data_IF_925550637393
#
_entry.id   IF_925550637393
#
_cell.length_a   1.000
_cell.length_b   1.000
_cell.length_c   1.000
_cell.angle_alpha   90.00
_cell.angle_beta   90.00
_cell.angle_gamma   90.00
#
_symmetry.space_group_name_H-M   'P 1'
#
loop_
_entity.id
_entity.type
_entity.pdbx_description
1 polymer ?
#
# COMPACT_ATOMS: atom_id res chain seq x y z
N UNK A 1 43.29 47.97 1.91
CA UNK A 1 42.65 48.21 1.02
C UNK A 1 40.80 47.05 1.55
N UNK A 2 40.79 47.42 1.98
CA UNK A 2 39.21 46.30 1.64
C UNK A 2 38.28 46.56 1.00
N UNK A 3 38.04 45.58 -0.20
CA UNK A 3 36.33 45.44 -0.83
C UNK A 3 35.25 45.82 -0.47
N UNK A 4 34.81 47.02 -0.19
CA UNK A 4 33.30 46.78 0.27
C UNK A 4 32.73 46.55 -0.80
N UNK A 5 31.82 45.16 -0.56
CA UNK A 5 31.07 45.01 -1.41
C UNK A 5 29.02 44.86 -0.75
N UNK A 6 28.76 46.21 -0.96
CA UNK A 6 27.29 46.33 -0.22
C UNK A 6 26.14 45.61 -1.03
N UNK A 7 25.79 44.48 -0.61
CA UNK A 7 24.28 43.85 -0.61
C UNK A 7 23.39 44.75 -1.01
N UNK A 8 22.89 45.02 -1.81
CA UNK A 8 21.57 45.81 -2.09
C UNK A 8 20.36 44.73 -1.92
N UNK A 9 19.79 44.78 -0.64
CA UNK A 9 18.29 43.49 -0.64
C UNK A 9 17.31 44.57 -0.85
N UNK A 10 16.88 43.57 -1.93
CA UNK A 10 15.62 44.27 -2.49
C UNK A 10 14.77 43.33 -1.64
N UNK A 11 14.18 44.48 -0.93
CA UNK A 11 12.70 44.26 -0.07
C UNK A 11 11.40 43.87 -1.34
N UNK A 12 11.10 42.43 -1.12
CA UNK A 12 9.65 42.48 -1.79
C UNK A 12 8.40 43.27 -1.29
N UNK A 13 8.01 44.19 -1.90
CA UNK A 13 6.34 44.74 -1.40
C UNK A 13 5.28 43.76 -1.45
N UNK A 14 5.18 43.57 -0.72
CA UNK A 14 3.88 42.50 -0.55
C UNK A 14 2.37 43.10 -0.89
N UNK A 15 2.17 42.92 -1.88
CA UNK A 15 0.97 43.06 -2.79
C UNK A 15 -0.21 42.66 -2.14
N UNK A 16 -1.08 43.52 -1.62
CA UNK A 16 -2.03 43.35 -0.68
C UNK A 16 -3.18 42.73 -2.06
N UNK A 17 -3.74 41.84 -1.36
CA UNK A 17 -5.13 41.41 -1.84
C UNK A 17 -6.43 42.21 -2.33
N UNK A 18 -6.10 43.48 -2.19
CA UNK A 18 -7.01 44.34 -2.21
C UNK A 18 -7.04 45.61 -3.40
N UNK A 19 -6.22 45.22 -4.56
CA UNK A 19 -5.97 45.94 -5.51
C UNK A 19 -6.61 45.40 -6.79
N UNK A 20 -6.98 44.35 -6.90
CA UNK A 20 -7.60 43.72 -7.89
C UNK A 20 -9.38 43.79 -8.20
N UNK A 21 -9.24 45.69 -8.23
CA UNK A 21 -10.78 46.21 -8.75
C UNK A 21 -10.93 45.69 -9.86
N UNK A 22 -12.31 45.43 -9.74
CA UNK A 22 -13.43 45.62 -11.01
C UNK A 22 -12.92 46.22 -12.83
N UNK A 23 -12.87 45.12 -13.35
CA UNK A 23 -12.95 45.55 -14.69
C UNK A 23 -13.90 44.39 -15.19
N UNK A 24 -15.58 44.98 -15.31
CA UNK A 24 -16.16 43.53 -15.59
C UNK A 24 -15.76 42.83 -17.56
N UNK A 25 -15.70 41.38 -16.95
CA UNK A 25 -15.96 40.32 -18.36
C UNK A 25 -16.14 39.04 -17.39
N UNK A 26 -17.51 39.33 -16.73
CA UNK A 26 -18.25 38.32 -16.13
C UNK A 26 -19.82 37.47 -17.05
N UNK A 27 -18.88 36.54 -18.29
CA UNK A 27 -19.30 36.21 -18.87
C UNK A 27 -18.85 34.61 -19.43
N UNK A 28 -17.41 34.13 -19.04
CA UNK A 28 -16.81 33.05 -19.62
C UNK A 28 -15.94 32.38 -18.61
N UNK A 29 -16.19 32.85 -17.48
CA UNK A 29 -15.43 31.92 -17.01
C UNK A 29 -15.89 30.71 -16.09
N UNK A 30 -17.32 30.38 -16.28
CA UNK A 30 -18.02 29.35 -15.70
C UNK A 30 -17.47 27.82 -15.59
N UNK A 31 -17.08 27.41 -16.96
CA UNK A 31 -16.73 26.34 -17.08
C UNK A 31 -15.58 25.54 -16.94
N UNK A 32 -14.40 27.08 -16.68
CA UNK A 32 -13.40 26.58 -16.22
C UNK A 32 -12.73 26.46 -14.54
N UNK A 33 -13.90 27.65 -13.70
CA UNK A 33 -13.98 27.27 -12.16
C UNK A 33 -14.67 25.58 -12.21
N UNK A 34 -15.90 25.31 -12.47
CA UNK A 34 -16.40 24.23 -12.55
C UNK A 34 -15.20 22.97 -13.08
N UNK A 35 -14.52 23.37 -13.76
CA UNK A 35 -13.67 21.91 -13.83
C UNK A 35 -12.81 22.54 -12.69
N UNK A 36 -12.03 23.44 -12.40
CA UNK A 36 -11.52 23.31 -11.37
C UNK A 36 -11.80 22.70 -9.94
N UNK A 37 -13.02 23.15 -9.62
CA UNK A 37 -13.43 22.25 -8.44
C UNK A 37 -13.87 21.24 -8.37
N UNK A 38 -14.34 20.55 -10.02
CA UNK A 38 -14.22 19.19 -10.17
C UNK A 38 -12.97 18.44 -9.74
N UNK A 39 -11.77 19.13 -10.39
CA UNK A 39 -10.31 18.36 -9.97
C UNK A 39 -10.29 18.83 -8.46
N UNK A 40 -10.31 19.83 -7.72
CA UNK A 40 -9.99 20.16 -6.35
C UNK A 40 -11.19 19.24 -5.57
N UNK A 41 -11.95 18.64 -6.12
CA UNK A 41 -13.00 18.17 -5.10
C UNK A 41 -12.43 16.13 -5.37
N UNK A 42 -12.05 15.95 -6.13
CA UNK A 42 -11.01 14.22 -6.40
C UNK A 42 -10.17 14.71 -5.59
N UNK A 43 -9.52 15.30 -4.86
CA UNK A 43 -8.57 14.83 -3.84
C UNK A 43 -8.87 14.67 -2.45
N UNK A 44 -10.29 14.97 -1.92
CA UNK A 44 -11.17 15.27 -0.86
C UNK A 44 -11.46 13.54 -0.79
N UNK A 45 -11.26 12.72 -1.30
CA UNK A 45 -11.73 11.74 -1.00
C UNK A 45 -10.84 10.82 0.90
N UNK A 46 -11.61 10.77 1.52
CA UNK A 46 -11.12 10.13 2.17
C UNK A 46 -10.23 9.04 2.88
N UNK A 47 -9.43 9.03 3.80
CA UNK A 47 -8.63 7.81 3.87
C UNK A 47 -8.98 6.50 4.25
N UNK A 48 -9.21 5.29 3.58
CA UNK A 48 -9.65 4.44 4.44
C UNK A 48 -8.92 3.20 5.03
N UNK A 49 -8.98 3.25 6.52
CA UNK A 49 -8.05 2.35 7.35
C UNK A 49 -9.06 0.93 7.48
N UNK A 50 -7.79 -0.13 7.25
CA UNK A 50 -8.61 -1.30 7.00
C UNK A 50 -8.94 -1.43 8.30
N UNK A 51 -9.54 -2.84 8.24
CA UNK A 51 -10.21 -3.38 9.88
C UNK A 51 -8.87 -4.09 10.42
N UNK A 52 -8.52 -4.27 11.63
CA UNK A 52 -7.28 -4.76 12.59
C UNK A 52 -7.69 -6.20 12.52
N UNK A 53 -7.06 -7.27 12.20
CA UNK A 53 -6.88 -8.35 12.82
C UNK A 53 -7.25 -8.88 13.89
N UNK A 54 -8.28 -10.12 14.06
CA UNK A 54 -8.89 -10.54 14.88
C UNK A 54 -8.46 -12.34 14.95
N UNK A 55 -8.23 -12.89 16.14
CA UNK A 55 -8.23 -14.45 15.73
C UNK A 55 -9.62 -15.04 14.69
N UNK A 56 -9.26 -15.70 14.22
CA UNK A 56 -10.04 -16.53 13.36
C UNK A 56 -9.76 -15.84 12.00
N UNK A 57 -9.53 -14.52 11.99
CA UNK A 57 -9.77 -13.89 10.57
C UNK A 57 -8.92 -14.80 9.45
N UNK A 58 -9.29 -14.81 8.33
CA UNK A 58 -8.27 -15.31 7.04
C UNK A 58 -7.41 -13.87 6.76
N UNK A 59 -6.07 -14.74 6.42
CA UNK A 59 -5.10 -14.03 5.79
C UNK A 59 -4.92 -14.52 4.61
N UNK A 60 -4.47 -14.07 3.54
CA UNK A 60 -4.14 -14.41 1.97
C UNK A 60 -2.57 -14.39 1.68
N UNK A 61 -1.93 -16.09 2.01
CA UNK A 61 -0.40 -15.73 1.14
C UNK A 61 -0.65 -15.47 -0.42
N UNK A 62 -0.01 -14.01 -0.70
CA UNK A 62 0.49 -14.23 -2.55
C UNK A 62 1.78 -13.88 -3.04
N UNK A 63 1.87 -14.09 -4.38
CA UNK A 63 3.71 -13.80 -5.02
C UNK A 63 3.03 -12.97 -5.44
N UNK A 64 3.27 -11.52 -5.95
CA UNK A 64 2.83 -10.83 -7.32
C UNK A 64 4.06 -10.77 -8.02
N UNK A 65 5.11 -10.58 -7.22
CA UNK A 65 6.74 -10.60 -7.77
C UNK A 65 7.03 -11.52 -7.71
N UNK A 66 8.07 -11.66 -7.11
CA UNK A 66 9.18 -13.08 -7.76
C UNK A 66 8.63 -14.46 -6.62
N UNK A 67 8.86 -15.26 -6.99
CA UNK A 67 8.59 -16.98 -7.39
C UNK A 67 8.58 -17.13 -5.58
N UNK A 68 7.66 -17.72 -4.85
CA UNK A 68 7.66 -18.20 -3.83
C UNK A 68 8.93 -19.50 -3.42
N UNK A 69 9.09 -19.48 -2.07
CA UNK A 69 9.77 -20.74 -1.49
C UNK A 69 8.75 -21.66 -0.80
N UNK A 70 8.46 -22.53 -1.28
CA UNK A 70 7.62 -23.86 -0.78
C UNK A 70 7.67 -24.18 0.68
N UNK A 71 9.68 -24.38 0.94
CA UNK A 71 9.43 -24.46 2.88
C UNK A 71 9.16 -23.37 3.30
N UNK A 72 9.68 -22.21 2.77
CA UNK A 72 9.26 -21.21 3.59
C UNK A 72 7.60 -20.74 3.70
N UNK A 73 7.17 -20.27 2.59
CA UNK A 73 5.56 -20.44 3.17
C UNK A 73 4.97 -21.41 3.50
N UNK A 74 5.30 -22.56 3.62
CA UNK A 74 4.28 -23.73 4.65
C UNK A 74 5.36 -23.37 6.59
N UNK A 75 6.15 -23.01 6.50
CA UNK A 75 6.55 -22.57 7.92
C UNK A 75 5.61 -21.08 8.48
N UNK A 76 5.89 -20.02 7.04
CA UNK A 76 5.22 -19.22 7.60
C UNK A 76 3.66 -19.43 7.78
N UNK A 77 2.86 -20.25 7.06
CA UNK A 77 1.79 -20.54 6.87
C UNK A 77 1.59 -21.24 8.51
N UNK A 78 2.10 -21.89 9.12
CA UNK A 78 2.21 -22.75 10.49
C UNK A 78 2.12 -22.00 11.46
N UNK A 79 3.76 -20.74 11.61
CA UNK A 79 2.69 -19.74 12.08
C UNK A 79 1.97 -18.53 12.27
N UNK A 80 1.56 -18.36 11.27
CA UNK A 80 0.17 -17.47 11.64
C UNK A 80 -1.08 -18.33 12.23
N UNK A 81 -1.10 -19.83 11.58
CA UNK A 81 -1.78 -20.91 11.82
C UNK A 81 -1.70 -20.36 13.58
N UNK A 82 -0.47 -21.02 14.34
CA UNK A 82 -0.30 -21.07 15.57
C UNK A 82 -0.89 -19.94 16.22
N UNK A 83 -0.68 -19.09 16.10
CA UNK A 83 -1.26 -17.11 16.43
C UNK A 83 -2.75 -17.14 16.27
N UNK A 84 -3.37 -18.44 15.71
CA UNK A 84 -4.82 -18.15 15.82
C UNK A 84 -5.11 -18.00 14.46
N UNK A 85 -4.73 -17.31 13.36
CA UNK A 85 -5.33 -17.16 12.48
C UNK A 85 -5.51 -18.18 11.29
N UNK A 86 -6.55 -17.75 10.14
CA UNK A 86 -6.80 -19.00 8.91
C UNK A 86 -5.74 -18.65 7.98
N UNK A 87 -5.30 -19.01 7.39
CA UNK A 87 -4.04 -18.58 5.84
C UNK A 87 -4.89 -19.85 4.71
N UNK A 88 -4.90 -18.90 3.87
CA UNK A 88 -5.48 -19.50 2.86
C UNK A 88 -4.41 -19.04 1.13
N UNK A 89 -3.79 -19.57 0.05
CA UNK A 89 -3.23 -19.12 -1.05
C UNK A 89 -3.80 -20.20 -1.72
N UNK A 90 -3.08 -20.18 -2.73
CA UNK A 90 -3.23 -20.69 -4.01
C UNK A 90 -1.99 -22.01 -3.91
N UNK A 91 -2.22 -23.03 -4.38
CA UNK A 91 -0.88 -24.25 -4.08
C UNK A 91 -0.26 -24.25 -5.54
N UNK A 92 -0.71 -23.44 -6.22
CA UNK A 92 0.21 -23.17 -7.82
C UNK A 92 0.79 -22.40 -7.79
N UNK A 93 0.65 -21.42 -6.73
CA UNK A 93 1.86 -20.07 -6.41
C UNK A 93 3.06 -21.00 -6.09
N UNK A 94 3.24 -22.35 -5.13
CA UNK A 94 4.24 -22.26 -4.85
C UNK A 94 5.60 -22.94 -5.60
N UNK A 95 4.97 -23.82 -7.47
CA UNK A 95 5.20 -24.22 -8.15
C UNK A 95 5.70 -23.38 -9.32
N UNK A 96 4.68 -22.00 -9.54
CA UNK A 96 4.67 -21.26 -10.42
C UNK A 96 6.25 -20.29 -10.38
N UNK A 97 6.73 -20.35 -12.06
CA UNK A 97 7.57 -19.67 -11.83
C UNK A 97 8.13 -19.67 -13.44
N UNK A 98 8.34 -18.16 -13.69
CA UNK A 98 8.66 -18.28 -15.45
C UNK A 98 9.84 -16.44 -15.45
N UNK A 99 11.14 -17.63 -15.24
CA UNK A 99 12.67 -16.92 -15.33
C UNK A 99 12.57 -16.35 -13.77
N UNK A 100 12.78 -14.58 -13.73
CA UNK A 100 12.47 -14.35 -11.72
C UNK A 100 11.06 -13.90 -11.45
N UNK A 101 9.87 -14.17 -12.35
CA UNK A 101 8.96 -13.55 -11.43
C UNK A 101 8.08 -14.56 -11.21
N UNK A 102 6.92 -14.52 -10.34
CA UNK A 102 5.87 -15.70 -10.06
C UNK A 102 5.09 -15.93 -10.88
N UNK A 103 4.75 -16.01 -12.48
CA UNK A 103 4.21 -16.64 -12.95
C UNK A 103 4.39 -15.35 -14.16
N UNK A 104 3.19 -15.92 -15.27
CA UNK A 104 3.39 -14.28 -15.74
C UNK A 104 2.23 -13.37 -14.95
N UNK A 105 1.76 -11.84 -16.44
CA UNK A 105 1.12 -11.19 -15.80
C UNK A 105 -0.07 -11.22 -14.88
N UNK A 106 -0.72 -11.95 -15.49
CA UNK A 106 -2.15 -12.19 -15.82
C UNK A 106 -2.26 -12.96 -14.24
N UNK A 107 -1.67 -14.19 -14.57
CA UNK A 107 -1.61 -15.09 -13.29
C UNK A 107 -0.94 -13.80 -11.85
N UNK A 108 -0.30 -13.54 -11.77
CA UNK A 108 0.29 -12.67 -10.48
C UNK A 108 -0.87 -11.51 -9.92
N UNK A 109 -1.67 -10.78 -11.40
CA UNK A 109 -2.55 -10.30 -10.71
C UNK A 109 -3.99 -10.86 -10.70
N UNK A 110 -4.23 -11.66 -11.01
CA UNK A 110 -5.68 -12.95 -10.87
C UNK A 110 -5.56 -12.65 -9.32
N UNK A 111 -4.31 -13.35 -8.92
CA UNK A 111 -4.05 -14.01 -7.98
C UNK A 111 -4.06 -13.07 -6.70
N UNK A 112 -3.81 -11.81 -6.84
CA UNK A 112 -3.83 -10.78 -5.82
C UNK A 112 -5.23 -10.06 -6.09
N UNK A 113 -5.97 -10.03 -6.66
CA UNK A 113 -7.12 -9.43 -7.21
C UNK A 113 -8.35 -10.73 -6.84
N UNK A 114 -8.34 -11.83 -6.83
CA UNK A 114 -8.88 -12.68 -6.23
C UNK A 114 -8.68 -12.70 -4.17
N UNK A 115 -7.92 -12.20 -4.18
CA UNK A 115 -7.65 -11.88 -2.45
C UNK A 115 -7.96 -11.02 -2.49
N UNK A 116 -7.88 -9.92 -2.80
CA UNK A 116 -8.50 -8.05 -3.29
C UNK A 116 -10.30 -9.17 -2.64
N UNK A 117 -10.74 -9.58 -3.85
CA UNK A 117 -12.31 -9.54 -3.87
C UNK A 117 -13.01 -10.56 -3.00
N UNK A 118 -12.24 -11.40 -2.43
CA UNK A 118 -12.67 -12.34 -1.30
C UNK A 118 -12.77 -11.90 0.05
N UNK A 119 -14.31 -11.82 0.24
CA UNK A 119 -14.38 -11.28 1.32
C UNK A 119 -13.99 -11.91 2.89
N UNK A 120 -14.04 -13.09 2.81
CA UNK A 120 -13.51 -13.97 4.04
C UNK A 120 -12.05 -13.38 3.90
N UNK A 121 -10.89 -12.79 3.24
CA UNK A 121 -10.04 -12.01 3.41
C UNK A 121 -10.56 -11.32 4.07
N UNK A 122 -9.40 -11.05 5.30
CA UNK A 122 -8.59 -9.44 6.13
C UNK A 122 -7.53 -9.01 5.86
N UNK A 123 -6.68 -9.42 5.32
CA UNK A 123 -5.45 -9.15 5.12
C UNK A 123 -4.65 -10.35 3.76
N UNK A 124 -3.91 -9.18 3.06
CA UNK A 124 -2.96 -9.93 2.05
C UNK A 124 -1.26 -9.72 2.40
N UNK A 125 -0.80 -10.67 2.33
CA UNK A 125 0.43 -10.58 2.79
C UNK A 125 1.26 -11.82 1.49
N UNK A 126 2.05 -10.69 0.35
CA UNK A 126 3.13 -10.91 0.15
C UNK A 126 3.82 -11.70 0.46
N UNK A 127 4.35 -12.96 -0.14
CA UNK A 127 5.52 -13.47 0.35
C UNK A 127 6.61 -13.05 0.01
N UNK A 128 7.29 -12.36 -0.84
CA UNK A 128 8.39 -11.37 -1.05
C UNK A 128 8.01 -10.52 -2.22
N UNK A 129 8.99 -9.99 -1.96
CA UNK A 129 9.38 -8.92 -3.77
C UNK A 129 10.03 -9.17 -4.74
N UNK A 130 10.91 -8.11 -5.02
CA UNK A 130 11.54 -8.83 -6.35
C UNK A 130 11.32 -7.86 -7.26
N UNK A 131 10.86 -8.09 -8.69
CA UNK A 131 10.57 -7.00 -8.97
C UNK A 131 9.08 -8.01 -10.44
N UNK A 132 8.31 -6.77 -10.98
CA UNK A 132 7.02 -6.82 -11.64
C UNK A 132 6.18 -6.44 -11.25
N UNK A 133 5.92 -5.76 -9.86
CA UNK A 133 4.76 -5.03 -9.84
C UNK A 133 4.83 -3.83 -10.52
N UNK A 134 5.14 -3.59 -10.63
CA UNK A 134 4.88 -2.32 -11.75
C UNK A 134 4.37 -2.67 -13.26
N UNK A 135 4.25 -3.81 -13.53
CA UNK A 135 3.73 -4.32 -15.04
C UNK A 135 2.66 -4.96 -14.82
N UNK A 136 1.88 -4.79 -13.57
CA UNK A 136 0.49 -5.19 -13.63
C UNK A 136 -0.18 -4.28 -12.56
N UNK A 137 0.35 -3.07 -12.20
CA UNK A 137 -0.39 -2.18 -11.26
C UNK A 137 -2.03 -1.75 -12.00
N UNK A 138 -1.89 -1.70 -13.42
CA UNK A 138 -3.03 -1.14 -14.09
C UNK A 138 -4.01 -2.43 -14.09
N UNK A 139 -4.06 -3.93 -13.89
CA UNK A 139 -4.67 -4.71 -14.02
C UNK A 139 -5.27 -4.80 -12.41
N UNK A 140 -4.82 -3.93 -11.23
CA UNK A 140 -5.38 -4.61 -9.59
C UNK A 140 -6.77 -3.89 -9.88
N UNK A 141 -7.43 -4.62 -8.91
CA UNK A 141 -8.98 -3.91 -8.65
C UNK A 141 -8.93 -3.41 -7.61
N UNK A 142 -8.51 -2.04 -7.71
CA UNK A 142 -8.58 -0.75 -6.74
C UNK A 142 -9.83 -0.36 -6.08
N UNK A 143 -11.29 -1.12 -6.80
CA UNK A 143 -12.45 0.02 -6.49
C UNK A 143 -12.92 -1.53 -5.56
N UNK A 144 -12.68 -2.67 -5.64
CA UNK A 144 -12.88 -3.55 -4.73
C UNK A 144 -12.29 -3.46 -3.16
N UNK A 145 -10.83 -3.44 -3.87
CA UNK A 145 -9.98 -2.97 -2.41
C UNK A 145 -10.46 -1.69 -1.67
N UNK A 146 -10.91 -0.80 -2.21
CA UNK A 146 -11.42 0.38 -2.14
C UNK A 146 -13.19 0.35 -1.11
N UNK A 147 -13.81 -0.49 -1.58
CA UNK A 147 -15.00 -0.56 -0.91
C UNK A 147 -15.00 -1.80 0.23
N UNK A 148 -14.01 -2.98 -0.16
CA UNK A 148 -13.75 -3.60 1.05
C UNK A 148 -12.42 -3.46 1.34
N UNK A 149 -11.90 -2.65 2.19
CA UNK A 149 -10.20 -2.33 2.77
C UNK A 149 -10.01 -3.37 3.44
N UNK A 150 -8.52 -4.11 2.99
CA UNK A 150 -8.07 -5.13 3.41
C UNK A 150 -6.81 -4.71 4.24
N UNK A 151 -5.98 -5.22 4.77
CA UNK A 151 -4.49 -5.22 5.32
C UNK A 151 -3.43 -5.89 4.38
N UNK A 152 -2.90 -4.29 3.64
CA UNK A 152 -1.58 -5.28 2.83
C UNK A 152 -0.11 -5.11 3.10
N UNK A 153 0.32 -5.96 3.86
CA UNK A 153 1.87 -5.68 3.60
C UNK A 153 3.13 -5.83 2.60
N UNK A 154 3.83 -5.23 2.77
CA UNK A 154 5.22 -5.63 2.61
C UNK A 154 6.10 -4.40 2.15
N UNK A 155 7.44 -4.57 1.28
CA UNK A 155 8.58 -3.81 1.12
C UNK A 155 9.04 -4.13 0.03
N UNK A 156 10.30 -2.81 -0.79
CA UNK A 156 10.66 -3.60 -1.30
C UNK A 156 10.07 -3.12 -3.06
N UNK A 157 10.20 -3.83 -3.97
CA UNK A 157 9.24 -3.60 -4.94
C UNK A 157 7.50 -3.69 -4.60
N UNK A 158 6.97 -4.44 -3.40
CA UNK A 158 5.89 -3.64 -2.99
C UNK A 158 5.79 -2.27 -2.89
N UNK A 159 6.63 -1.78 -2.78
CA UNK A 159 6.74 0.02 -2.46
C UNK A 159 5.44 0.35 -3.87
N UNK A 160 5.84 -0.01 -5.06
CA UNK A 160 4.71 0.48 -6.56
C UNK A 160 3.67 0.63 -5.62
N UNK A 161 3.37 -0.82 -5.50
CA UNK A 161 1.97 -1.41 -4.96
C UNK A 161 0.94 -0.77 -4.18
N UNK A 162 2.36 -0.31 -3.23
CA UNK A 162 1.69 0.86 -1.97
C UNK A 162 1.35 2.48 -2.47
N UNK A 163 2.58 2.43 -3.29
CA UNK A 163 1.85 3.94 -3.90
C UNK A 163 0.51 4.00 -4.77
N UNK A 164 0.44 3.03 -5.64
CA UNK A 164 -0.70 2.82 -6.34
C UNK A 164 -1.63 2.58 -5.61
N UNK A 165 -1.85 1.50 -4.28
CA UNK A 165 -2.79 1.78 -3.80
C UNK A 165 -3.27 3.05 -2.98
N UNK A 166 -2.47 3.50 -2.40
CA UNK A 166 -2.75 5.12 -2.27
C UNK A 166 -3.22 6.10 -3.04
N UNK A 167 -2.79 5.89 -4.28
CA UNK A 167 -3.24 6.93 -5.25
C UNK A 167 -4.47 6.54 -5.71
N UNK A 168 -4.98 5.29 -5.93
CA UNK A 168 -6.38 4.79 -6.90
C UNK A 168 -7.53 4.28 -5.90
N UNK A 169 -6.92 3.44 -4.58
CA UNK A 169 -7.88 3.89 -3.28
C UNK A 169 -7.98 4.01 -2.84
N UNK A 170 -6.88 5.24 -1.79
CA UNK A 170 -6.88 5.86 -1.40
C UNK A 170 -7.43 4.80 0.24
N UNK A 171 -6.60 3.72 0.34
CA UNK A 171 -6.26 2.70 1.72
C UNK A 171 -5.24 2.73 2.37
N UNK A 172 -5.34 2.43 3.59
CA UNK A 172 -4.16 2.54 4.07
C UNK A 172 -3.29 0.89 4.29
N UNK A 173 -1.90 1.35 3.99
CA UNK A 173 -1.20 0.08 3.23
C UNK A 173 0.10 -0.11 4.16
N UNK A 174 0.51 -1.08 4.22
CA UNK A 174 1.71 -1.20 5.31
C UNK A 174 3.53 -1.27 5.33
N UNK A 175 4.38 -0.66 5.49
CA UNK A 175 5.61 -0.84 4.89
C UNK A 175 5.93 -2.14 5.94
N UNK A 176 6.43 -3.30 5.66
CA UNK A 176 6.28 -3.77 6.53
C UNK A 176 7.28 -5.43 5.90
N UNK A 177 8.15 -6.17 6.62
CA UNK A 177 8.60 -7.45 6.09
C UNK A 177 8.06 -8.29 5.90
N UNK A 178 8.03 -9.20 4.98
CA UNK A 178 7.71 -10.57 4.14
C UNK A 178 8.08 -11.65 4.14
N UNK A 179 7.40 -12.88 4.70
CA UNK A 179 7.42 -14.36 4.86
C UNK A 179 8.76 -14.59 4.25
N UNK A 180 9.17 -13.98 2.35
CA UNK A 180 10.46 -14.59 2.47
C UNK A 180 11.64 -13.32 2.63
N UNK A 181 11.87 -12.52 3.22
CA UNK A 181 12.56 -11.92 4.34
C UNK A 181 13.10 -12.96 5.59
N UNK A 182 14.29 -12.03 5.94
CA UNK A 182 14.86 -12.67 7.00
C UNK A 182 13.87 -12.87 8.85
N UNK A 183 12.41 -12.38 8.63
CA UNK A 183 11.41 -12.52 9.26
C UNK A 183 11.16 -14.22 9.38
N UNK A 184 10.91 -15.19 8.47
CA UNK A 184 10.63 -16.58 8.39
C UNK A 184 11.82 -17.63 8.31
N UNK A 185 12.82 -16.66 8.49
CA UNK A 185 14.66 -17.30 8.72
C UNK A 185 15.24 -17.29 9.96
N UNK A 186 14.00 -16.62 10.95
CA UNK A 186 14.94 -16.35 12.57
C UNK A 186 15.45 -15.46 12.82
N UNK A 187 15.72 -14.64 11.89
CA UNK A 187 17.21 -13.59 12.12
C UNK A 187 16.50 -12.33 12.40
N UNK A 188 15.11 -12.29 12.62
CA UNK A 188 14.61 -11.18 13.01
C UNK A 188 14.88 -10.36 14.90
N UNK A 189 15.14 -9.39 15.15
CA UNK A 189 15.37 -9.33 16.69
C UNK A 189 13.97 -9.48 17.20
N UNK A 190 14.37 -10.06 18.54
CA UNK A 190 12.92 -10.27 19.31
C UNK A 190 11.75 -9.30 19.41
N UNK A 191 12.32 -7.96 19.51
CA UNK A 191 11.31 -6.54 19.34
C UNK A 191 10.53 -7.05 17.99
N UNK A 192 10.96 -7.04 16.99
CA UNK A 192 10.42 -7.20 15.50
C UNK A 192 9.55 -8.04 15.53
N UNK A 193 9.40 -9.21 16.26
CA UNK A 193 8.79 -10.20 16.79
C UNK A 193 7.49 -9.83 17.57
N UNK A 194 7.84 -9.42 18.80
CA UNK A 194 6.96 -8.82 19.78
C UNK A 194 5.36 -7.61 19.43
N UNK A 195 6.10 -6.77 17.51
CA UNK A 195 5.27 -5.93 17.33
C UNK A 195 4.04 -6.48 16.46
N UNK A 196 4.51 -7.61 15.81
CA UNK A 196 3.12 -9.04 15.00
C UNK A 196 2.46 -9.70 15.80
N UNK A 197 2.67 -9.52 17.21
CA UNK A 197 2.06 -10.29 18.31
C UNK A 197 0.27 -10.20 18.44
N UNK A 198 -0.25 -10.39 18.22
CA UNK A 198 -2.09 -10.51 18.85
C UNK A 198 -1.83 -10.13 20.30
N UNK A 199 -2.39 -9.01 20.53
CA UNK A 199 -2.72 -8.27 22.03
C UNK A 199 -3.42 -9.71 22.40
N UNK A 200 -3.62 -9.41 24.22
CA UNK A 200 -4.01 -10.39 24.47
C UNK A 200 -5.97 -10.03 24.43
N UNK A 201 -5.96 -8.44 23.83
CA UNK A 201 -7.73 -8.68 23.57
C UNK A 201 -7.73 -8.78 22.61
N UNK A 202 -6.73 -9.78 21.63
CA UNK A 202 -7.25 -10.83 20.24
C UNK A 202 -6.69 -9.42 19.29
N UNK A 203 -6.20 -8.87 19.13
CA UNK A 203 -5.78 -7.78 17.99
C UNK A 203 -4.75 -7.56 18.01
N UNK A 204 -4.15 -7.76 16.70
CA UNK A 204 -3.18 -7.44 15.91
C UNK A 204 -2.36 -6.80 15.80
N UNK A 205 -1.40 -5.85 16.32
CA UNK A 205 -0.61 -4.78 16.48
C UNK A 205 0.00 -4.68 14.68
N UNK A 206 -0.40 -3.67 14.06
CA UNK A 206 0.96 -3.38 13.43
C UNK A 206 1.54 -2.00 13.82
N UNK A 207 3.63 -2.12 13.47
CA UNK A 207 3.64 -1.27 13.73
C UNK A 207 3.52 0.07 13.73
N UNK A 208 3.75 0.97 14.54
CA UNK A 208 3.65 2.63 14.13
C UNK A 208 2.20 3.20 14.15
N UNK A 209 1.20 2.75 14.45
CA UNK A 209 0.19 3.56 14.91
C UNK A 209 -0.83 3.11 15.86
N UNK A 210 -0.14 3.39 17.10
CA UNK A 210 -0.85 4.27 18.16
C UNK A 210 -1.99 5.41 18.35
#
# INVERSE_FOLDING_TARGET
MPLNLDAKIMTHKNVSRREFGLCGAAATLSPLLAKAESIASSWETEWLKPKGLKQGDTIALVAPAGPADRAVVLSYKQQLEQSGLRVQYDERMLDRKKEYLAGNDTERADELNNAIRNPQVRAIFPVRGGYGLTRILDQIDYASLRNDPKIITGYSDLTALHLAIARKSRVVSFHSPMPMSNLAQGHLPEHAYSQLRVRNDGQVRCPGFD
#
